data_IF_273529918712
#
_entry.id   IF_273529918712
#
_cell.length_a   1.000
_cell.length_b   1.000
_cell.length_c   1.000
_cell.angle_alpha   90.00
_cell.angle_beta   90.00
_cell.angle_gamma   90.00
#
_symmetry.space_group_name_H-M   'P 1'
#
loop_
_entity.id
_entity.type
_entity.pdbx_description
1 polymer ?
#
# COMPACT_ATOMS: atom_id res chain seq x y z
N UNK A 1 7.47 4.41 -13.49
CA UNK A 1 7.90 5.44 -12.47
C UNK A 1 7.89 6.73 -13.14
N UNK A 2 8.70 7.67 -13.67
CA UNK A 2 8.47 9.03 -14.19
C UNK A 2 7.30 9.30 -14.76
N UNK A 3 7.09 8.46 -16.04
CA UNK A 3 5.97 8.81 -16.69
C UNK A 3 4.48 8.93 -15.97
N UNK A 4 4.49 7.68 -14.66
CA UNK A 4 3.15 7.61 -14.06
C UNK A 4 3.36 8.72 -13.07
N UNK A 5 4.61 9.70 -12.39
CA UNK A 5 4.37 10.87 -11.98
C UNK A 5 4.14 11.84 -12.35
N UNK A 6 4.42 12.16 -13.44
CA UNK A 6 3.80 13.06 -14.22
C UNK A 6 2.45 13.38 -14.57
N UNK A 7 2.00 11.60 -15.00
CA UNK A 7 0.45 12.07 -15.37
C UNK A 7 -0.08 12.23 -13.88
N UNK A 8 0.48 11.63 -12.70
CA UNK A 8 -0.67 12.42 -11.27
C UNK A 8 -0.40 13.58 -11.11
N UNK A 9 0.37 14.72 -12.06
CA UNK A 9 0.94 16.10 -11.37
C UNK A 9 -0.38 16.90 -12.17
N UNK A 10 -0.88 16.48 -13.80
CA UNK A 10 -1.46 17.76 -14.57
C UNK A 10 -2.69 17.19 -14.12
N UNK A 11 -3.27 15.60 -13.96
CA UNK A 11 -4.82 16.01 -13.32
C UNK A 11 -5.17 14.18 -12.65
N UNK A 12 -5.36 14.36 -11.27
CA UNK A 12 -5.58 13.11 -10.71
C UNK A 12 -7.13 12.33 -11.14
N UNK A 13 -8.04 13.29 -11.43
CA UNK A 13 -9.22 12.89 -11.83
C UNK A 13 -9.70 12.50 -13.58
N UNK A 14 -8.89 13.65 -14.41
CA UNK A 14 -8.93 13.54 -16.05
C UNK A 14 -8.03 12.55 -16.21
N UNK A 15 -6.79 12.01 -16.14
CA UNK A 15 -5.90 11.36 -16.50
C UNK A 15 -5.46 10.29 -15.72
N UNK A 16 -4.85 10.50 -14.71
CA UNK A 16 -4.77 9.19 -13.99
C UNK A 16 -5.63 8.12 -13.40
N UNK A 17 -7.07 8.48 -13.11
CA UNK A 17 -7.95 7.99 -12.72
C UNK A 17 -8.61 6.62 -14.55
N UNK A 18 -8.70 7.66 -15.71
CA UNK A 18 -8.80 6.55 -16.83
C UNK A 18 -7.73 5.65 -16.69
N UNK A 19 -6.24 5.88 -16.68
CA UNK A 19 -5.07 4.72 -17.07
C UNK A 19 -5.59 3.43 -15.92
N UNK A 20 -6.03 4.25 -14.66
CA UNK A 20 -6.71 3.21 -13.82
C UNK A 20 -7.97 2.06 -14.09
N UNK A 21 -8.65 2.47 -14.70
CA UNK A 21 -9.80 2.36 -15.36
C UNK A 21 -9.58 1.36 -16.40
N UNK A 22 -8.93 1.74 -17.35
CA UNK A 22 -7.93 0.58 -18.24
C UNK A 22 -7.42 -0.26 -17.72
N UNK A 23 -6.56 -0.01 -17.20
CA UNK A 23 -5.48 -1.31 -16.20
C UNK A 23 -6.67 -2.29 -15.88
N UNK A 24 -7.34 -1.93 -15.27
CA UNK A 24 -8.31 -2.16 -13.72
C UNK A 24 -9.22 -3.34 -15.32
N UNK A 25 -9.73 -3.04 -15.81
CA UNK A 25 -10.20 -3.66 -17.68
C UNK A 25 -9.18 -4.71 -17.78
N UNK A 26 -8.32 -4.32 -18.09
CA UNK A 26 -7.15 -5.19 -18.45
C UNK A 26 -6.63 -6.60 -17.18
N UNK A 27 -6.47 -5.62 -16.32
CA UNK A 27 -6.11 -7.22 -15.39
C UNK A 27 -7.19 -8.14 -14.86
N UNK A 28 -8.38 -7.49 -14.93
CA UNK A 28 -9.72 -8.74 -15.54
C UNK A 28 -9.62 -9.30 -16.46
N UNK A 29 -9.36 -9.18 -17.32
CA UNK A 29 -9.31 -9.77 -19.10
C UNK A 29 -7.92 -10.36 -18.74
N UNK A 30 -6.88 -10.19 -18.33
CA UNK A 30 -5.81 -11.02 -18.53
C UNK A 30 -6.00 -12.47 -17.17
N UNK A 31 -6.71 -12.46 -16.00
CA UNK A 31 -6.83 -13.16 -15.25
C UNK A 31 -8.26 -14.22 -15.50
N UNK A 32 -9.02 -13.48 -16.72
CA UNK A 32 -10.19 -14.56 -17.00
C UNK A 32 -9.17 -15.07 -18.30
N UNK A 33 -8.48 -14.78 -18.82
CA UNK A 33 -8.02 -15.55 -19.55
C UNK A 33 -7.08 -16.54 -18.93
N UNK A 34 -6.06 -16.56 -18.28
CA UNK A 34 -5.70 -17.84 -17.26
C UNK A 34 -7.01 -19.00 -16.34
N UNK A 35 -7.48 -18.37 -15.86
CA UNK A 35 -8.67 -19.11 -15.96
C UNK A 35 -9.06 -19.96 -16.68
N UNK A 36 -9.90 -18.98 -17.69
CA UNK A 36 -10.75 -19.74 -18.78
C UNK A 36 -9.86 -21.14 -19.35
N UNK A 37 -8.73 -20.43 -19.82
CA UNK A 37 -8.05 -21.78 -20.64
C UNK A 37 -7.06 -22.86 -19.84
N UNK A 38 -6.96 -21.97 -18.03
CA UNK A 38 -6.85 -23.30 -17.60
C UNK A 38 -7.90 -24.43 -17.07
N UNK A 39 -9.13 -24.18 -17.09
CA UNK A 39 -10.62 -24.82 -16.93
C UNK A 39 -10.61 -25.32 -18.21
N UNK A 40 -9.82 -24.71 -19.15
CA UNK A 40 -10.52 -25.42 -20.52
C UNK A 40 -9.57 -26.92 -20.69
N UNK A 41 -8.33 -26.94 -20.06
CA UNK A 41 -7.49 -27.72 -20.49
C UNK A 41 -7.57 -28.96 -19.38
N UNK A 42 -8.02 -28.43 -18.05
CA UNK A 42 -8.62 -29.17 -17.45
C UNK A 42 -9.81 -29.75 -17.27
N UNK A 43 -10.72 -29.79 -18.07
CA UNK A 43 -12.21 -30.34 -18.24
C UNK A 43 -12.44 -30.89 -19.63
N UNK A 44 -11.55 -30.41 -20.61
CA UNK A 44 -11.67 -30.69 -22.06
C UNK A 44 -10.72 -31.66 -22.58
N UNK A 45 -9.11 -30.98 -21.88
CA UNK A 45 -8.11 -31.77 -22.40
C UNK A 45 -7.83 -32.95 -21.11
N UNK A 46 -8.50 -32.97 -20.03
CA UNK A 46 -8.57 -33.64 -19.03
C UNK A 46 -6.88 -33.51 -18.69
N UNK A 47 -6.65 -32.91 -18.11
CA UNK A 47 -4.98 -32.49 -17.26
C UNK A 47 -5.79 -31.91 -15.75
N UNK A 48 -5.39 -33.46 -15.04
CA UNK A 48 -5.63 -33.08 -13.66
C UNK A 48 -4.70 -34.10 -12.98
N UNK A 49 -3.07 -34.62 -13.55
CA UNK A 49 -2.52 -34.73 -13.05
C UNK A 49 -1.86 -34.34 -11.67
N UNK A 50 -1.78 -32.68 -11.41
CA UNK A 50 -1.39 -32.20 -10.40
C UNK A 50 -2.47 -32.36 -9.41
N UNK A 51 -3.35 -32.44 -9.61
CA UNK A 51 -4.57 -32.54 -8.56
C UNK A 51 -4.95 -33.97 -8.15
N UNK A 52 -4.49 -34.86 -8.93
CA UNK A 52 -4.95 -36.85 -8.58
C UNK A 52 -3.75 -37.13 -7.71
N UNK A 53 -4.55 -38.30 -7.31
CA UNK A 53 -3.23 -39.30 -6.80
C UNK A 53 -2.30 -39.05 -5.80
N UNK A 54 -2.49 -37.78 -5.30
CA UNK A 54 -1.73 -37.41 -3.85
C UNK A 54 -1.08 -36.55 -4.32
N UNK A 55 -0.65 -36.20 -5.55
CA UNK A 55 0.02 -35.52 -5.68
C UNK A 55 0.02 -33.87 -5.88
N UNK A 56 -0.91 -33.01 -5.12
CA UNK A 56 -1.68 -32.03 -4.82
C UNK A 56 -0.69 -31.45 -3.77
N UNK A 57 -0.07 -32.33 -2.59
CA UNK A 57 1.02 -32.04 -1.27
C UNK A 57 2.50 -32.56 -1.98
N UNK A 58 2.51 -32.95 -2.93
CA UNK A 58 3.71 -33.89 -3.46
C UNK A 58 5.00 -33.27 -3.24
N UNK A 59 6.21 -32.97 -2.38
CA UNK A 59 7.01 -32.83 -2.17
C UNK A 59 7.07 -31.08 -1.02
N UNK A 60 5.90 -31.26 -0.49
CA UNK A 60 6.09 -30.05 0.94
C UNK A 60 6.10 -29.93 1.75
N UNK A 61 6.88 -28.93 1.93
CA UNK A 61 7.43 -28.53 3.34
C UNK A 61 6.61 -28.13 4.27
N UNK A 62 6.61 -28.58 5.29
CA UNK A 62 5.27 -28.47 6.54
C UNK A 62 6.20 -27.74 7.23
N UNK A 63 7.41 -27.52 7.33
CA UNK A 63 8.25 -26.95 8.58
C UNK A 63 7.67 -25.23 8.79
N UNK A 64 6.99 -25.19 9.74
CA UNK A 64 6.79 -23.46 10.18
C UNK A 64 7.22 -22.45 9.41
N UNK A 65 8.86 -22.45 9.50
CA UNK A 65 9.32 -21.33 8.70
C UNK A 65 8.97 -21.31 7.16
N UNK A 66 8.65 -22.33 6.34
CA UNK A 66 8.51 -22.47 4.87
C UNK A 66 6.87 -21.80 5.01
N UNK A 67 5.93 -22.63 5.93
CA UNK A 67 4.54 -22.28 5.88
C UNK A 67 4.86 -20.80 5.86
N UNK A 68 5.14 -20.13 7.00
CA UNK A 68 5.30 -18.58 7.19
C UNK A 68 5.85 -17.96 6.11
N UNK A 69 7.17 -18.26 5.30
CA UNK A 69 7.62 -17.68 4.13
C UNK A 69 6.14 -18.10 2.99
N UNK A 70 5.61 -19.05 2.90
CA UNK A 70 4.78 -19.02 2.09
C UNK A 70 3.19 -17.94 1.82
N UNK A 71 3.41 -17.74 3.05
CA UNK A 71 2.30 -16.62 3.74
C UNK A 71 2.77 -15.09 3.73
N UNK A 72 4.37 -14.95 3.09
CA UNK A 72 4.71 -13.69 2.63
C UNK A 72 4.28 -12.95 1.99
N UNK A 73 4.79 -14.25 0.22
CA UNK A 73 4.27 -13.96 -1.21
C UNK A 73 2.56 -13.46 -1.07
N UNK A 74 2.15 -14.84 -0.32
CA UNK A 74 0.68 -14.22 -0.21
C UNK A 74 -0.22 -12.98 -0.07
N UNK A 75 0.55 -12.20 1.52
CA UNK A 75 0.32 -10.62 2.01
C UNK A 75 0.50 -10.21 1.29
N UNK A 76 1.76 -10.09 0.46
CA UNK A 76 2.04 -9.58 -0.76
C UNK A 76 1.36 -9.37 -2.37
N UNK A 77 0.73 -10.25 -2.01
CA UNK A 77 0.11 -10.38 -3.73
C UNK A 77 -1.30 -9.72 -2.32
N UNK A 78 -1.71 -9.38 -1.84
CA UNK A 78 -2.65 -8.96 -1.32
C UNK A 78 -2.78 -7.82 -0.70
N UNK A 79 -1.53 -7.02 -1.10
CA UNK A 79 -1.46 -5.85 -0.48
C UNK A 79 -1.78 -4.64 -1.31
N UNK A 80 -2.02 -3.58 -1.04
CA UNK A 80 -2.69 -2.46 -1.58
C UNK A 80 -3.95 -1.93 -1.10
N UNK A 81 -4.60 -2.94 -0.08
CA UNK A 81 -5.75 -2.69 0.74
C UNK A 81 -5.75 -1.14 1.12
N UNK A 82 -4.33 -0.53 1.79
CA UNK A 82 -4.42 0.48 2.13
C UNK A 82 -4.78 1.79 1.50
N UNK A 83 -4.74 1.77 -0.14
CA UNK A 83 -5.09 2.60 -0.79
C UNK A 83 -6.62 3.04 -0.65
N UNK A 84 -7.27 2.14 0.48
CA UNK A 84 -9.19 2.47 0.94
C UNK A 84 -9.07 3.63 1.65
N UNK A 85 -8.04 3.69 2.66
CA UNK A 85 -8.00 4.28 3.56
C UNK A 85 -7.42 5.67 3.18
N UNK A 86 -6.99 6.12 1.98
CA UNK A 86 -5.92 7.56 1.54
C UNK A 86 -7.21 8.37 0.69
N UNK A 87 -8.10 7.63 -0.42
CA UNK A 87 -9.32 8.45 -1.05
C UNK A 87 -10.57 8.44 -0.51
N UNK A 88 -10.29 7.98 1.06
CA UNK A 88 -11.78 8.40 2.08
C UNK A 88 -12.34 9.23 2.05
N UNK A 89 -11.85 10.54 1.80
CA UNK A 89 -12.20 12.04 1.86
C UNK A 89 -12.83 11.98 0.55
N UNK A 90 -12.77 11.55 -0.63
CA UNK A 90 -13.27 12.04 -1.61
C UNK A 90 -14.21 11.11 -1.73
N UNK A 91 -14.62 10.19 -1.19
CA UNK A 91 -15.79 8.75 -1.29
C UNK A 91 -17.07 9.29 0.01
N UNK A 92 -18.46 9.22 -0.96
CA UNK A 92 -19.53 9.50 -0.61
C UNK A 92 -19.64 8.59 0.78
N UNK A 93 -20.73 8.56 1.72
CA UNK A 93 -20.82 7.98 2.60
C UNK A 93 -19.86 6.73 2.82
N UNK A 94 -18.63 7.18 3.14
CA UNK A 94 -17.55 6.59 3.86
C UNK A 94 -17.71 5.23 4.64
N UNK A 95 -18.38 5.24 5.72
CA UNK A 95 -18.48 4.11 6.78
C UNK A 95 -19.46 2.89 5.95
N UNK A 96 -20.12 3.03 5.20
CA UNK A 96 -20.80 1.63 4.34
C UNK A 96 -20.27 1.26 3.31
N UNK A 97 -19.31 2.49 2.60
CA UNK A 97 -18.85 2.49 1.41
C UNK A 97 -17.81 1.64 1.88
N UNK A 98 -16.68 1.80 2.69
CA UNK A 98 -15.53 0.95 3.01
C UNK A 98 -15.76 -0.43 3.46
N UNK A 99 -17.02 -0.58 4.33
CA UNK A 99 -16.93 -1.81 5.08
C UNK A 99 -17.48 -2.94 3.63
N UNK A 100 -18.50 -2.63 2.60
CA UNK A 100 -18.76 -2.96 1.64
C UNK A 100 -17.58 -3.31 0.28
N UNK A 101 -17.08 -2.90 -0.03
CA UNK A 101 -15.28 -2.49 -0.43
C UNK A 101 -14.66 -3.31 0.37
N UNK A 102 -14.39 -3.58 1.58
CA UNK A 102 -13.36 -3.80 1.74
C UNK A 102 -13.74 -5.67 1.77
N UNK A 103 -14.66 -5.79 2.68
CA UNK A 103 -15.17 -7.17 2.53
C UNK A 103 -15.83 -7.78 1.07
N UNK A 104 -16.35 -7.02 0.29
CA UNK A 104 -16.49 -7.48 -1.23
C UNK A 104 -14.98 -7.76 -2.13
N UNK A 105 -14.34 -6.75 -2.04
CA UNK A 105 -13.64 -6.92 -2.81
C UNK A 105 -12.46 -7.67 -2.09
N UNK A 106 -11.79 -7.96 -0.78
CA UNK A 106 -11.11 -8.97 -0.36
C UNK A 106 -11.83 -10.45 -1.06
N UNK A 107 -13.05 -10.46 -0.76
CA UNK A 107 -13.46 -12.32 -0.85
C UNK A 107 -13.36 -12.22 -2.49
N UNK A 108 -13.59 -11.22 -3.34
CA UNK A 108 -13.75 -11.41 -4.27
C UNK A 108 -12.23 -11.77 -5.16
N UNK A 109 -11.13 -10.98 -4.42
CA UNK A 109 -9.87 -11.22 -4.63
C UNK A 109 -9.17 -12.50 -4.36
N UNK A 110 -9.72 -13.35 -3.41
CA UNK A 110 -9.57 -14.43 -2.68
C UNK A 110 -9.72 -15.19 -3.98
N UNK A 111 -11.20 -15.73 -4.04
CA UNK A 111 -11.75 -16.27 -5.42
C UNK A 111 -11.34 -15.98 -6.57
N UNK A 112 -10.73 -15.15 -6.93
CA UNK A 112 -10.07 -15.04 -8.38
C UNK A 112 -8.64 -15.28 -8.49
N UNK A 113 -7.83 -15.76 -7.31
CA UNK A 113 -6.96 -16.08 -7.02
C UNK A 113 -6.30 -17.00 -6.80
N UNK A 114 -7.21 -17.83 -6.50
CA UNK A 114 -7.65 -18.89 -6.03
C UNK A 114 -7.87 -19.68 -7.13
N UNK A 115 -8.91 -19.75 -7.95
CA UNK A 115 -9.23 -19.98 -9.85
C UNK A 115 -7.88 -19.56 -10.42
N UNK A 116 -7.33 -18.81 -10.28
CA UNK A 116 -6.19 -18.28 -10.99
C UNK A 116 -5.04 -19.52 -11.05
N UNK A 117 -4.54 -19.63 -9.43
CA UNK A 117 -3.57 -20.03 -9.16
C UNK A 117 -3.47 -21.84 -9.63
N UNK A 118 -5.36 -22.08 -9.52
CA UNK A 118 -5.76 -23.05 -10.25
C UNK A 118 -5.16 -23.64 -11.80
N UNK A 119 -6.04 -22.63 -12.68
CA UNK A 119 -5.64 -22.61 -14.16
C UNK A 119 -3.96 -22.35 -14.96
N UNK A 120 -3.32 -22.14 -13.46
CA UNK A 120 -1.67 -22.13 -13.31
C UNK A 120 -1.54 -23.18 -13.62
N UNK A 121 -1.30 -24.11 -12.16
CA UNK A 121 -1.01 -25.39 -12.24
C UNK A 121 -2.05 -26.53 -12.47
N UNK A 122 -2.72 -26.48 -13.53
CA UNK A 122 -3.74 -27.41 -14.01
C UNK A 122 -2.26 -27.57 -15.75
N UNK A 123 -1.33 -26.49 -15.85
CA UNK A 123 -0.40 -26.43 -17.19
C UNK A 123 0.53 -26.78 -17.15
N UNK A 124 1.30 -25.89 -15.92
CA UNK A 124 2.11 -25.80 -15.30
C UNK A 124 2.79 -26.65 -14.34
N UNK A 125 3.93 -27.05 -14.20
CA UNK A 125 4.81 -27.84 -13.07
C UNK A 125 5.63 -26.91 -11.36
N UNK A 126 5.30 -27.24 -10.48
CA UNK A 126 6.03 -26.34 -9.46
C UNK A 126 7.45 -26.01 -10.21
N UNK A 127 7.89 -26.99 -10.81
CA UNK A 127 9.55 -26.85 -11.12
C UNK A 127 9.11 -25.32 -12.68
N UNK A 128 8.66 -25.54 -12.90
CA UNK A 128 8.55 -24.45 -14.02
C UNK A 128 8.06 -22.74 -13.65
N UNK A 129 7.37 -22.96 -12.65
CA UNK A 129 7.14 -21.89 -11.85
C UNK A 129 7.97 -21.11 -11.35
N UNK A 130 8.87 -22.20 -10.74
CA UNK A 130 9.80 -21.60 -9.75
C UNK A 130 11.27 -21.42 -10.42
N UNK A 131 11.46 -22.07 -11.67
CA UNK A 131 12.39 -21.60 -12.49
C UNK A 131 12.02 -20.03 -13.60
N UNK A 132 10.69 -19.82 -13.41
CA UNK A 132 10.29 -18.77 -14.44
C UNK A 132 10.40 -17.32 -13.54
N UNK A 133 11.08 -16.45 -14.51
CA UNK A 133 10.71 -15.14 -14.02
C UNK A 133 9.70 -14.42 -14.15
N UNK A 134 8.68 -14.99 -15.06
CA UNK A 134 6.98 -14.55 -15.35
C UNK A 134 6.42 -15.78 -15.66
N UNK A 135 6.18 -16.12 -14.78
CA UNK A 135 4.87 -17.25 -14.76
C UNK A 135 3.76 -16.96 -15.73
N UNK A 136 3.42 -15.74 -15.89
CA UNK A 136 2.08 -15.60 -16.88
C UNK A 136 2.71 -15.79 -18.32
N UNK A 137 3.30 -15.20 -18.62
CA UNK A 137 4.64 -15.71 -19.66
C UNK A 137 4.99 -17.18 -19.95
N UNK A 138 5.53 -17.91 -19.19
CA UNK A 138 5.85 -19.15 -19.08
C UNK A 138 4.04 -20.09 -19.02
N UNK A 139 3.89 -19.51 -18.62
CA UNK A 139 2.01 -20.37 -18.55
C UNK A 139 1.43 -19.96 -20.16
N UNK A 140 1.82 -18.89 -21.00
CA UNK A 140 1.31 -18.56 -22.45
C UNK A 140 2.07 -19.64 -23.48
N UNK A 141 3.75 -19.97 -22.93
CA UNK A 141 4.33 -20.36 -23.77
C UNK A 141 4.24 -21.99 -23.73
N UNK A 142 3.82 -22.58 -22.75
CA UNK A 142 3.54 -24.04 -22.33
C UNK A 142 2.14 -24.51 -22.72
N UNK A 143 1.48 -23.50 -22.70
CA UNK A 143 -0.39 -23.83 -22.79
C UNK A 143 -0.66 -23.65 -24.77
N UNK A 144 0.24 -22.54 -25.20
CA UNK A 144 0.02 -22.60 -26.73
C UNK A 144 0.95 -22.54 -27.95
N UNK A 145 2.08 -23.08 -27.11
CA UNK A 145 3.61 -23.41 -27.63
C UNK A 145 4.28 -22.33 -27.72
N UNK A 146 5.33 -22.10 -28.40
CA UNK A 146 6.37 -20.66 -28.81
C UNK A 146 5.59 -20.60 -29.73
N UNK A 147 4.08 -19.89 -29.97
CA UNK A 147 3.56 -19.11 -30.59
C UNK A 147 3.94 -17.69 -30.87
N UNK A 148 4.47 -16.98 -31.93
CA UNK A 148 4.77 -15.83 -31.92
C UNK A 148 4.35 -14.57 -31.93
N UNK A 149 2.43 -15.01 -31.44
CA UNK A 149 2.03 -13.81 -31.60
C UNK A 149 1.17 -13.95 -29.36
N UNK A 150 1.04 -14.84 -28.58
CA UNK A 150 0.23 -15.04 -28.02
C UNK A 150 1.28 -14.85 -26.61
N UNK A 151 2.60 -15.51 -26.94
CA UNK A 151 2.90 -15.23 -25.58
C UNK A 151 4.18 -13.96 -25.64
N UNK A 152 4.03 -12.50 -26.51
CA UNK A 152 4.52 -11.25 -26.39
C UNK A 152 3.27 -10.50 -25.93
N UNK A 153 2.08 -11.25 -26.54
CA UNK A 153 0.39 -10.35 -26.34
C UNK A 153 0.27 -10.38 -24.36
N UNK A 154 0.22 -11.63 -24.04
CA UNK A 154 0.47 -11.90 -22.68
C UNK A 154 1.77 -11.05 -21.86
N UNK A 155 2.97 -11.41 -22.21
CA UNK A 155 3.94 -10.18 -21.22
C UNK A 155 3.76 -8.73 -21.52
N UNK A 156 2.74 -8.22 -22.72
CA UNK A 156 2.93 -6.91 -22.87
C UNK A 156 1.57 -6.27 -21.98
N UNK A 157 0.59 -7.35 -21.82
CA UNK A 157 -0.42 -6.97 -20.83
C UNK A 157 0.22 -6.74 -19.47
N UNK A 158 1.00 -8.10 -19.31
CA UNK A 158 1.60 -7.63 -17.72
C UNK A 158 2.28 -6.54 -17.31
N UNK A 159 3.05 -6.26 -18.52
CA UNK A 159 3.78 -4.97 -18.34
C UNK A 159 2.42 -3.28 -18.27
N UNK A 160 1.55 -3.72 -18.62
CA UNK A 160 0.57 -2.80 -18.64
C UNK A 160 -0.28 -2.75 -17.14
N UNK A 161 -0.32 -3.73 -16.50
CA UNK A 161 -0.85 -4.18 -15.43
C UNK A 161 0.38 -3.72 -14.36
N UNK A 162 1.34 -3.97 -14.39
CA UNK A 162 2.73 -3.02 -13.79
C UNK A 162 2.52 -1.48 -13.80
N UNK A 163 2.38 -1.14 -14.80
CA UNK A 163 1.89 0.41 -14.87
C UNK A 163 0.60 0.92 -14.01
N UNK A 164 -0.09 0.06 -14.51
CA UNK A 164 -1.61 0.71 -13.36
C UNK A 164 -1.07 0.40 -11.77
N UNK A 165 -0.47 -0.56 -11.49
CA UNK A 165 0.05 -0.90 -10.21
C UNK A 165 0.83 0.61 -9.47
N UNK A 166 1.47 1.10 -10.14
CA UNK A 166 2.40 1.86 -10.09
C UNK A 166 1.83 3.36 -9.70
N UNK A 167 0.92 3.41 -10.80
CA UNK A 167 -0.40 4.70 -10.82
C UNK A 167 -0.70 4.41 -9.39
N UNK A 168 -1.31 3.58 -8.80
CA UNK A 168 -1.64 3.36 -7.57
C UNK A 168 -1.13 3.87 -6.27
N UNK A 169 0.63 3.50 -6.80
CA UNK A 169 1.08 3.78 -5.57
C UNK A 169 1.53 4.97 -5.14
N UNK A 170 1.69 5.63 -6.22
CA UNK A 170 1.94 7.14 -6.71
C UNK A 170 1.13 7.90 -5.84
N UNK A 171 -0.33 7.41 -6.04
CA UNK A 171 -1.67 7.74 -5.67
C UNK A 171 -1.24 8.06 -4.23
N UNK A 172 -1.38 6.89 -3.43
CA UNK A 172 -1.10 6.44 -2.08
C UNK A 172 -0.41 7.11 -1.23
N UNK A 173 0.96 6.81 -1.64
CA UNK A 173 1.88 7.19 -1.48
C UNK A 173 1.81 9.21 -1.03
N UNK A 174 2.13 9.74 -2.16
CA UNK A 174 1.54 11.28 -2.18
C UNK A 174 0.96 11.65 -0.91
N UNK A 175 -0.21 11.20 -1.01
CA UNK A 175 -1.27 11.82 0.06
C UNK A 175 -0.99 11.24 1.24
N UNK A 176 0.04 10.29 1.48
CA UNK A 176 0.52 9.60 2.81
C UNK A 176 1.13 10.90 3.64
N UNK A 177 2.13 11.43 2.90
CA UNK A 177 3.20 11.86 2.91
C UNK A 177 2.70 13.82 3.02
N UNK A 178 1.47 14.13 2.27
CA UNK A 178 0.94 15.23 1.83
C UNK A 178 -0.20 15.66 3.31
N UNK A 179 -0.61 14.77 4.22
CA UNK A 179 -1.78 14.31 5.11
C UNK A 179 -0.72 14.45 6.57
N UNK A 180 0.36 14.07 6.47
CA UNK A 180 1.72 13.84 7.67
C UNK A 180 2.22 15.24 7.59
N UNK A 181 2.33 15.61 6.44
CA UNK A 181 2.71 17.34 6.81
C UNK A 181 1.96 18.31 6.85
N UNK A 182 0.82 18.27 6.15
CA UNK A 182 -0.52 19.10 6.83
C UNK A 182 -0.51 19.05 8.59
N UNK A 183 -0.40 17.77 9.20
CA UNK A 183 -0.11 17.74 10.60
C UNK A 183 1.27 18.12 11.32
N UNK A 184 2.03 19.00 10.74
CA UNK A 184 3.17 19.39 11.28
C UNK A 184 4.36 18.11 11.32
N UNK A 185 4.23 17.21 11.38
CA UNK A 185 5.06 15.79 11.55
C UNK A 185 6.07 15.49 10.56
N UNK A 186 5.99 16.28 9.04
CA UNK A 186 7.19 16.45 8.10
C UNK A 186 7.50 18.01 7.65
N UNK A 187 8.46 18.25 6.96
CA UNK A 187 8.35 19.60 6.04
C UNK A 187 7.07 20.10 5.30
N UNK A 188 6.94 21.14 5.96
CA UNK A 188 5.72 22.16 4.73
C UNK A 188 5.71 22.21 3.28
N UNK A 189 6.50 22.12 2.78
CA UNK A 189 6.79 21.49 1.13
C UNK A 189 5.91 20.78 1.04
N UNK A 190 6.01 19.44 1.65
CA UNK A 190 5.26 18.19 0.97
C UNK A 190 3.46 18.83 1.61
N UNK A 191 3.10 19.43 2.17
CA UNK A 191 1.91 20.29 2.15
C UNK A 191 1.04 20.73 1.05
N UNK A 192 2.20 21.18 0.34
CA UNK A 192 1.70 21.93 -1.05
C UNK A 192 0.61 21.15 -2.00
N UNK A 193 -0.26 21.84 -2.35
CA UNK A 193 -1.23 21.37 -3.30
C UNK A 193 -1.43 22.29 -4.81
N UNK A 194 -1.54 21.72 -5.28
CA UNK A 194 -1.72 22.34 -6.85
C UNK A 194 -3.12 22.73 -7.37
N UNK A 195 -3.70 23.88 -7.02
CA UNK A 195 -5.21 24.31 -6.83
C UNK A 195 -6.03 23.53 -7.50
N UNK A 196 -5.80 23.93 -8.95
CA UNK A 196 -6.29 23.34 -10.31
C UNK A 196 -6.70 22.04 -10.60
N UNK A 197 -5.39 21.07 -10.25
CA UNK A 197 -5.34 19.65 -10.24
C UNK A 197 -5.96 18.79 -9.12
N UNK A 198 -5.85 19.44 -8.34
CA UNK A 198 -5.50 19.25 -6.58
C UNK A 198 -5.05 18.10 -6.37
N UNK A 199 -3.48 18.06 -7.48
CA UNK A 199 -2.25 17.22 -7.05
C UNK A 199 -1.36 17.53 -5.69
N UNK A 200 -0.86 16.89 -5.17
CA UNK A 200 0.26 17.44 -4.20
C UNK A 200 1.15 17.26 -4.79
N UNK A 201 2.06 17.60 -5.90
CA UNK A 201 2.98 17.57 -6.58
C UNK A 201 3.97 17.56 -6.00
N UNK A 202 4.56 18.13 -5.06
CA UNK A 202 6.11 18.27 -4.52
C UNK A 202 6.20 16.68 -3.52
N UNK A 203 4.82 16.25 -2.83
CA UNK A 203 4.92 14.82 -2.48
C UNK A 203 5.44 13.87 -3.82
N UNK A 204 5.00 13.68 -5.04
CA UNK A 204 5.06 13.16 -6.01
C UNK A 204 6.28 13.19 -6.60
N UNK A 205 6.93 14.22 -6.58
CA UNK A 205 8.97 14.52 -6.91
C UNK A 205 9.69 13.82 -6.08
N UNK A 206 9.39 13.71 -4.58
CA UNK A 206 10.11 13.25 -3.60
C UNK A 206 9.82 11.56 -3.25
N UNK A 207 8.33 11.26 -4.20
CA UNK A 207 8.14 9.70 -4.02
C UNK A 207 9.44 9.34 -5.19
N UNK A 208 8.73 9.93 -6.47
CA UNK A 208 9.93 9.27 -7.63
C UNK A 208 11.61 9.41 -7.13
N UNK A 209 12.08 10.81 -6.70
CA UNK A 209 13.42 10.56 -6.21
C UNK A 209 13.67 9.44 -5.77
N UNK A 210 13.01 9.14 -4.38
CA UNK A 210 13.13 8.24 -3.66
C UNK A 210 12.99 6.62 -4.07
N UNK A 211 11.98 6.32 -4.66
CA UNK A 211 11.55 5.32 -5.76
C UNK A 211 12.65 5.30 -6.78
N UNK A 212 13.75 5.96 -7.62
CA UNK A 212 14.28 5.83 -8.65
C UNK A 212 15.72 5.66 -7.26
N UNK A 213 16.14 6.58 -6.70
CA UNK A 213 17.19 5.92 -5.56
C UNK A 213 17.48 4.58 -4.95
N UNK A 214 15.98 3.83 -4.52
CA UNK A 214 15.71 2.63 -4.37
C UNK A 214 15.92 2.04 -5.83
N UNK A 215 15.86 2.04 -6.61
CA UNK A 215 15.85 1.41 -7.72
C UNK A 215 17.25 0.76 -8.09
N UNK A 216 18.21 1.56 -7.33
CA UNK A 216 20.14 1.31 -7.71
C UNK A 216 19.89 0.49 -6.49
N UNK A 217 19.10 -0.21 -5.51
CA UNK A 217 19.57 -1.16 -4.59
C UNK A 217 19.20 -2.08 -4.33
N UNK A 218 20.08 -3.47 -4.28
CA UNK A 218 20.35 -5.26 -4.35
C UNK A 218 19.39 -5.53 -5.14
N UNK A 219 18.64 -7.14 -5.18
CA UNK A 219 17.65 -7.63 -5.79
C UNK A 219 16.54 -7.10 -5.57
N UNK A 220 15.21 -7.39 -6.55
CA UNK A 220 13.89 -7.43 -6.59
C UNK A 220 13.33 -8.11 -5.01
N UNK A 221 14.38 -9.66 -4.18
CA UNK A 221 13.53 -10.23 -3.47
C UNK A 221 13.81 -9.51 -2.14
N UNK A 222 14.87 -9.16 -2.09
CA UNK A 222 15.36 -8.13 -0.95
C UNK A 222 14.64 -7.31 -0.54
N UNK A 223 14.33 -6.11 -1.82
CA UNK A 223 13.14 -5.09 -1.35
C UNK A 223 11.71 -5.53 -1.62
N UNK A 224 11.52 -6.91 -1.65
CA UNK A 224 10.39 -7.29 -1.01
C UNK A 224 10.07 -7.44 0.21
N UNK A 225 11.40 -8.23 0.98
CA UNK A 225 11.41 -8.51 1.93
C UNK A 225 11.90 -7.71 3.06
N UNK A 226 12.09 -6.83 2.55
CA UNK A 226 12.54 -5.37 3.63
C UNK A 226 11.02 -4.23 3.40
N UNK A 227 10.46 -4.59 2.98
CA UNK A 227 9.24 -3.62 2.69
C UNK A 227 8.54 -4.40 3.68
N UNK A 228 8.15 -5.81 3.26
CA UNK A 228 7.23 -6.70 3.91
C UNK A 228 7.56 -6.24 5.89
N UNK A 229 8.94 -6.53 6.06
CA UNK A 229 8.95 -6.57 7.32
C UNK A 229 9.03 -5.01 8.04
N UNK A 230 9.16 -3.73 7.19
CA UNK A 230 8.64 -2.39 7.68
C UNK A 230 7.93 -2.56 7.77
N UNK A 231 6.61 -3.05 7.09
CA UNK A 231 5.54 -2.57 6.92
C UNK A 231 4.71 -3.05 7.93
N UNK A 232 5.28 -4.54 8.50
CA UNK A 232 4.67 -5.37 9.58
C UNK A 232 4.53 -4.66 10.72
N UNK A 233 6.06 -4.08 11.24
CA UNK A 233 6.48 -3.60 12.31
C UNK A 233 5.47 -1.78 12.39
N UNK A 234 4.87 -1.07 11.35
CA UNK A 234 4.29 -0.16 11.31
C UNK A 234 2.87 -0.68 11.48
N UNK A 235 2.37 -1.94 11.64
CA UNK A 235 1.00 -2.36 11.34
C UNK A 235 1.22 -2.50 12.68
N UNK A 236 2.36 -3.81 13.04
CA UNK A 236 2.13 -3.83 14.86
C UNK A 236 1.91 -2.27 15.90
N UNK A 237 2.91 -1.42 15.61
CA UNK A 237 3.00 -0.32 15.88
C UNK A 237 1.29 0.22 15.98
N UNK A 238 0.76 0.49 14.81
CA UNK A 238 -0.44 1.06 14.52
C UNK A 238 -1.65 0.13 14.98
N UNK A 239 -1.97 -0.97 15.56
CA UNK A 239 -2.70 -1.61 16.02
C UNK A 239 -2.61 -1.54 17.36
N UNK A 240 -1.33 -1.83 17.98
CA UNK A 240 -0.78 -1.52 19.08
C UNK A 240 -1.46 -0.29 19.89
N UNK A 241 -1.45 0.66 19.00
CA UNK A 241 -2.63 1.80 19.37
C UNK A 241 -3.42 1.63 19.12
N UNK A 242 -4.34 1.14 18.46
CA UNK A 242 -5.69 0.96 18.19
C UNK A 242 -6.42 0.03 19.76
N UNK A 243 -5.57 -0.98 19.79
CA UNK A 243 -5.79 -1.85 21.25
C UNK A 243 -5.69 -1.34 22.35
N UNK A 244 -4.92 -0.24 22.45
CA UNK A 244 -4.65 1.00 23.37
C UNK A 244 -5.70 1.68 23.91
N UNK A 245 -6.01 2.17 22.35
CA UNK A 245 -7.28 3.31 22.38
C UNK A 245 -8.57 2.78 23.25
N UNK A 246 -8.62 1.06 22.44
CA UNK A 246 -10.15 0.79 22.94
C UNK A 246 -10.31 -0.34 24.45
N UNK A 247 -8.95 -0.64 24.98
CA UNK A 247 -8.48 -1.27 26.08
C UNK A 247 -9.13 0.48 26.94
N UNK A 248 -8.07 1.38 26.98
CA UNK A 248 -8.00 2.76 27.75
C UNK A 248 -9.66 3.85 27.75
N UNK A 249 -10.65 3.04 26.73
CA UNK A 249 -11.56 3.51 26.67
C UNK A 249 -11.59 5.35 26.59
N UNK A 250 -10.65 5.49 25.27
CA UNK A 250 -10.19 6.84 24.84
C UNK A 250 -11.57 7.03 24.42
N UNK A 251 -11.95 8.58 24.42
CA UNK A 251 -13.33 9.09 23.25
C UNK A 251 -12.97 8.88 21.77
N UNK A 252 -13.37 8.27 20.97
CA UNK A 252 -13.74 7.72 19.77
C UNK A 252 -14.71 8.97 18.84
N UNK A 253 -14.87 9.19 17.67
CA UNK A 253 -15.50 9.79 17.22
C UNK A 253 -17.22 8.95 16.96
N UNK A 254 -18.24 9.68 17.10
CA UNK A 254 -19.45 9.22 16.66
C UNK A 254 -19.67 7.96 15.71
N UNK A 255 -18.95 8.48 14.63
CA UNK A 255 -19.06 7.64 13.15
C UNK A 255 -18.09 6.41 12.95
N UNK A 256 -17.37 6.24 14.43
CA UNK A 256 -16.18 5.00 14.37
C UNK A 256 -17.05 4.03 14.04
N UNK A 257 -16.10 3.21 13.07
CA UNK A 257 -16.39 1.71 13.14
C UNK A 257 -15.86 0.93 13.68
N UNK A 258 -16.74 -0.05 14.50
CA UNK A 258 -15.87 -0.61 16.06
C UNK A 258 -16.20 -2.18 15.42
N UNK A 259 -14.84 -3.12 15.62
CA UNK A 259 -15.00 -4.40 15.56
C UNK A 259 -14.72 -5.15 17.09
N UNK A 260 -15.74 -6.35 17.24
CA UNK A 260 -14.86 -7.21 17.96
C UNK A 260 -13.91 -7.12 18.80
N UNK A 261 -12.86 -7.12 19.77
CA UNK A 261 -11.73 -7.41 19.87
C UNK A 261 -10.46 -8.16 19.35
N UNK A 262 -11.56 -9.36 19.29
CA UNK A 262 -10.70 -10.67 18.81
C UNK A 262 -10.45 -10.18 17.66
N UNK A 263 -10.42 -9.86 15.93
CA UNK A 263 -9.64 -9.21 14.99
C UNK A 263 -8.18 -8.65 15.11
N UNK A 264 -8.23 -7.32 16.19
CA UNK A 264 -7.37 -6.68 15.77
C UNK A 264 -5.97 -7.67 16.66
N UNK A 265 -6.66 -8.27 17.76
CA UNK A 265 -5.62 -9.02 18.58
C UNK A 265 -5.15 -9.98 17.82
N UNK A 266 -6.13 -10.62 17.07
CA UNK A 266 -5.50 -12.01 15.80
C UNK A 266 -4.70 -11.20 14.92
N UNK A 267 -4.58 -9.79 14.53
CA UNK A 267 -4.05 -9.47 13.29
C UNK A 267 -2.85 -8.74 13.91
N UNK A 268 -2.85 -8.62 15.51
CA UNK A 268 -1.14 -8.33 15.65
C UNK A 268 -0.70 -9.46 15.92
N UNK A 269 -1.36 -10.80 16.76
CA UNK A 269 -0.31 -11.99 16.49
C UNK A 269 0.09 -11.74 15.53
N UNK A 270 -0.51 -12.38 14.10
CA UNK A 270 0.02 -12.40 13.11
C UNK A 270 1.18 -11.78 12.52
N UNK A 271 1.33 -10.27 12.62
CA UNK A 271 2.11 -9.28 12.23
C UNK A 271 3.51 -9.25 13.07
N UNK A 272 3.20 -9.87 14.50
CA UNK A 272 4.74 -10.09 15.30
C UNK A 272 5.08 -11.39 14.76
N UNK A 273 4.35 -12.75 14.03
CA UNK A 273 5.10 -13.61 13.42
C UNK A 273 5.50 -13.60 12.29
N UNK A 274 4.72 -12.84 11.68
CA UNK A 274 5.46 -12.61 10.34
C UNK A 274 6.85 -11.22 10.70
N UNK A 275 7.33 -10.88 11.78
CA UNK A 275 8.50 -10.46 11.78
C UNK A 275 9.66 -11.41 12.44
N UNK A 276 9.01 -12.30 13.04
CA UNK A 276 9.71 -13.18 13.97
C UNK A 276 10.80 -14.09 13.57
N UNK A 277 9.83 -14.50 12.16
CA UNK A 277 10.09 -15.73 11.76
C UNK A 277 11.53 -15.48 10.67
N UNK A 278 11.28 -14.41 9.84
CA UNK A 278 12.49 -13.85 9.13
C UNK A 278 13.39 -13.11 9.82
N UNK A 279 13.29 -12.75 10.83
CA UNK A 279 14.64 -12.78 12.20
C UNK A 279 14.97 -13.78 12.02
N UNK A 280 14.70 -14.76 11.95
CA UNK A 280 15.65 -16.12 12.01
C UNK A 280 15.88 -16.54 10.85
N UNK A 281 15.59 -16.91 10.14
CA UNK A 281 16.07 -16.98 8.55
C UNK A 281 16.75 -16.28 8.06
N UNK A 282 16.35 -14.98 7.85
CA UNK A 282 16.67 -14.00 7.10
C UNK A 282 16.98 -12.38 7.86
N UNK A 283 18.56 -12.83 8.99
CA UNK A 283 18.41 -11.76 10.39
C UNK A 283 18.50 -10.73 9.28
N UNK A 284 19.57 -10.38 8.36
CA UNK A 284 19.99 -9.41 7.38
C UNK A 284 18.90 -8.37 6.97
N UNK A 285 18.14 -9.19 6.50
CA UNK A 285 16.70 -8.28 6.45
C UNK A 285 16.04 -7.75 7.34
N UNK A 286 15.94 -8.17 8.56
CA UNK A 286 14.85 -7.91 9.41
C UNK A 286 15.75 -6.76 10.06
N UNK A 287 17.43 -7.09 10.47
CA UNK A 287 18.05 -5.97 11.05
C UNK A 287 18.53 -4.93 10.22
N UNK A 288 17.95 -5.00 9.09
CA UNK A 288 17.77 -3.58 8.53
C UNK A 288 16.79 -2.85 8.14
N UNK A 289 15.60 -4.01 7.91
CA UNK A 289 14.31 -2.98 8.09
C UNK A 289 14.13 -2.69 9.72
N UNK A 290 14.06 -2.95 10.60
CA UNK A 290 14.69 -2.41 11.64
C UNK A 290 15.10 -1.10 12.47
N UNK A 291 15.86 -1.25 11.49
CA UNK A 291 17.91 -0.57 11.52
C UNK A 291 17.29 0.77 10.68
N UNK A 292 16.65 0.95 9.72
CA UNK A 292 15.26 1.90 8.91
C UNK A 292 14.63 2.51 9.60
N UNK A 293 13.68 1.92 10.30
CA UNK A 293 12.34 2.28 10.92
C UNK A 293 13.13 3.08 12.38
N UNK A 294 14.24 2.62 12.78
CA UNK A 294 14.55 3.37 14.27
C UNK A 294 15.58 4.38 13.87
N UNK A 295 16.29 4.46 12.25
CA UNK A 295 16.97 6.03 11.72
C UNK A 295 16.08 6.69 11.48
N UNK A 296 15.03 6.37 10.84
CA UNK A 296 13.87 7.31 11.15
C UNK A 296 13.04 7.90 11.80
N UNK A 297 13.04 6.85 13.03
CA UNK A 297 12.44 8.14 14.41
C UNK A 297 13.46 8.83 15.02
N UNK A 298 14.94 8.01 15.02
CA UNK A 298 16.04 9.35 15.41
C UNK A 298 16.02 10.40 14.68
N UNK A 299 15.92 10.52 13.54
CA UNK A 299 15.75 11.39 12.43
C UNK A 299 14.62 12.10 12.83
N UNK A 300 13.67 11.76 12.96
CA UNK A 300 12.22 12.18 13.43
C UNK A 300 12.78 13.04 14.58
N UNK A 301 13.06 12.57 16.20
CA UNK A 301 13.71 12.90 17.23
C UNK A 301 13.99 14.38 16.97
N UNK A 302 15.35 13.96 16.45
CA UNK A 302 16.41 14.78 16.52
C UNK A 302 15.70 16.49 15.69
N UNK A 303 14.82 15.92 14.35
CA UNK A 303 14.69 17.23 13.72
C UNK A 303 13.42 17.90 14.93
N UNK A 304 12.36 17.03 15.41
CA UNK A 304 11.30 17.56 15.91
C UNK A 304 12.49 18.72 17.74
N UNK A 305 13.67 18.34 17.99
CA UNK A 305 14.07 18.63 18.91
C UNK A 305 15.11 19.78 18.56
N UNK A 306 15.27 20.31 17.55
CA UNK A 306 16.32 20.81 16.88
C UNK A 306 14.85 22.41 15.84
N UNK A 307 13.84 21.30 16.05
CA UNK A 307 13.18 22.10 15.17
C UNK A 307 13.20 23.75 15.66
N UNK A 308 13.24 23.99 16.79
CA UNK A 308 13.47 25.66 17.13
C UNK A 308 14.65 26.41 16.70
N UNK A 309 15.14 25.84 16.18
CA UNK A 309 16.61 26.35 15.45
C UNK A 309 16.08 27.43 14.40
N UNK A 310 16.45 28.86 14.36
CA UNK A 310 16.49 29.69 12.93
C UNK A 310 16.68 28.86 11.81
N UNK A 311 17.72 28.29 11.82
CA UNK A 311 17.94 27.53 10.17
C UNK A 311 17.36 26.67 9.89
N UNK A 312 16.80 26.06 10.77
CA UNK A 312 15.67 24.76 10.21
C UNK A 312 14.41 25.38 9.74
N UNK A 313 13.84 26.67 10.79
CA UNK A 313 12.37 27.13 9.97
C UNK A 313 12.84 28.01 9.02
N UNK A 314 13.75 29.08 8.97
CA UNK A 314 14.76 29.70 7.61
C UNK A 314 14.76 28.38 6.04
N UNK A 315 15.34 27.15 6.31
CA UNK A 315 15.38 26.45 5.34
C UNK A 315 13.90 25.83 4.90
N UNK A 316 12.97 25.55 5.78
CA UNK A 316 12.03 24.77 5.59
C UNK A 316 10.90 26.33 5.05
N UNK A 317 11.19 27.20 5.46
CA UNK A 317 10.38 28.26 4.71
C UNK A 317 10.98 28.60 3.49
N UNK A 318 12.11 28.87 3.31
CA UNK A 318 12.63 28.58 1.77
C UNK A 318 12.75 27.33 0.29
N UNK A 319 12.58 26.43 1.43
CA UNK A 319 12.26 25.24 0.14
C UNK A 319 10.96 25.66 -0.10
N UNK A 320 9.81 26.16 1.17
CA UNK A 320 8.09 25.87 0.53
C UNK A 320 7.92 26.97 -0.31
N UNK A 321 9.10 28.25 0.08
CA UNK A 321 8.61 29.10 -1.48
C UNK A 321 8.98 28.92 -2.66
N UNK A 322 10.54 27.92 -2.40
CA UNK A 322 10.69 27.62 -3.67
C UNK A 322 9.58 26.73 -4.19
N UNK A 323 9.50 25.76 -3.83
CA UNK A 323 8.47 24.55 -4.44
C UNK A 323 6.56 25.54 -4.60
N UNK A 324 6.72 26.33 -3.56
CA UNK A 324 5.40 27.31 -4.40
C UNK A 324 5.43 28.08 -5.95
N UNK A 325 6.85 28.63 -5.73
CA UNK A 325 7.14 29.22 -6.85
C UNK A 325 7.25 28.50 -8.31
N UNK A 326 7.96 27.15 -8.17
CA UNK A 326 8.10 26.12 -9.14
C UNK A 326 7.30 25.56 -10.05
N UNK A 327 6.43 25.19 -8.83
CA UNK A 327 5.20 24.13 -9.18
C UNK A 327 3.54 24.93 -8.99
N UNK A 328 3.77 26.07 -8.84
CA UNK A 328 2.33 27.58 -8.75
C UNK A 328 1.30 26.28 -7.66
N UNK A 329 1.99 25.89 -6.37
CA UNK A 329 1.13 24.92 -5.35
C UNK A 329 1.14 25.79 -4.37
N UNK A 330 -0.37 25.95 -3.76
CA UNK A 330 -0.72 26.69 -2.33
C UNK A 330 -0.45 25.56 -1.31
N UNK A 331 -0.37 26.44 -0.05
CA UNK A 331 -0.87 25.56 1.72
C UNK A 331 -2.55 25.14 1.01
N UNK A 332 -2.14 24.09 0.46
CA UNK A 332 -3.92 23.74 1.31
C UNK A 332 -4.81 24.23 2.50
N UNK A 333 -5.83 24.74 2.35
CA UNK A 333 -6.31 25.41 3.53
C UNK A 333 -6.60 23.91 4.58
N UNK A 334 -6.86 24.69 5.68
CA UNK A 334 -7.24 23.26 6.72
C UNK A 334 -9.20 23.61 6.52
N UNK A 335 -9.24 22.88 5.70
CA UNK A 335 -10.89 22.31 5.83
C UNK A 335 -11.40 22.13 7.55
N UNK A 336 -11.53 23.13 8.10
CA UNK A 336 -12.52 22.71 9.27
C UNK A 336 -13.38 21.32 9.19
N UNK A 337 -13.50 20.15 9.18
CA UNK A 337 -14.09 18.76 9.29
C UNK A 337 -15.52 19.50 9.15
N UNK A 338 -16.24 18.71 8.59
CA UNK A 338 -17.93 18.32 8.32
C UNK A 338 -17.86 17.43 9.72
N UNK A 339 -18.00 17.96 10.21
CA UNK A 339 -18.86 17.61 11.93
C UNK A 339 -19.94 18.45 12.20
N UNK A 340 -21.29 18.01 12.06
CA UNK A 340 -22.62 18.71 12.46
C UNK A 340 -22.36 19.07 13.37
N UNK A 341 -22.56 20.33 13.92
CA UNK A 341 -22.62 20.42 15.52
C UNK A 341 -23.88 20.00 16.29
N UNK A 342 -23.61 18.80 16.90
CA UNK A 342 -24.45 18.51 18.31
C UNK A 342 -24.10 19.68 19.06
N UNK A 343 -25.38 19.84 19.73
CA UNK A 343 -25.41 20.90 20.59
C UNK A 343 -24.41 20.89 21.80
N UNK A 344 -23.55 19.94 21.94
CA UNK A 344 -22.80 19.73 23.03
C UNK A 344 -21.19 19.66 22.69
N UNK A 345 -21.10 20.18 21.15
CA UNK A 345 -20.03 19.61 20.83
C UNK A 345 -19.00 21.29 21.40
N UNK A 346 -19.54 22.79 21.49
CA UNK A 346 -19.31 23.74 21.94
C UNK A 346 -18.01 23.75 22.75
N UNK A 347 -18.78 23.03 24.16
CA UNK A 347 -17.93 22.84 25.27
C UNK A 347 -17.02 22.29 25.12
N UNK A 348 -17.09 20.95 24.77
CA UNK A 348 -15.84 20.09 24.26
C UNK A 348 -14.65 20.82 23.30
N UNK A 349 -15.18 21.58 22.59
CA UNK A 349 -14.23 22.62 21.69
C UNK A 349 -13.70 23.77 22.47
N UNK A 350 -14.36 24.25 23.62
CA UNK A 350 -13.97 25.21 24.21
C UNK A 350 -13.12 24.74 25.53
N UNK A 351 -13.01 23.61 25.73
CA UNK A 351 -12.05 22.82 27.26
C UNK A 351 -11.18 22.32 25.99
N UNK A 352 -11.24 21.73 24.96
CA UNK A 352 -10.09 21.13 24.20
C UNK A 352 -9.06 22.62 23.82
N UNK A 353 -9.68 23.66 23.34
CA UNK A 353 -9.03 24.70 23.07
C UNK A 353 -8.48 25.36 23.94
N UNK A 354 -9.30 25.24 25.21
CA UNK A 354 -8.82 25.84 26.50
C UNK A 354 -7.38 24.79 27.07
N UNK A 355 -7.28 23.67 26.40
CA UNK A 355 -6.13 23.14 26.82
C UNK A 355 -5.03 22.58 26.18
N UNK A 356 -5.32 23.02 24.62
CA UNK A 356 -4.39 23.57 23.68
C UNK A 356 -3.66 24.89 24.10
N UNK A 357 -4.65 25.77 23.99
CA UNK A 357 -3.58 27.38 24.74
C UNK A 357 -3.04 27.48 26.09
N UNK A 358 -3.60 26.45 26.66
CA UNK A 358 -2.66 26.43 27.88
C UNK A 358 -1.31 25.32 27.65
N UNK A 359 -1.28 24.68 26.77
CA UNK A 359 0.33 24.31 26.28
C UNK A 359 0.47 25.05 25.52
N UNK A 360 1.25 26.03 25.60
CA UNK A 360 2.08 26.97 25.08
C UNK A 360 2.62 26.18 24.23
N UNK A 361 3.13 25.72 23.36
CA UNK A 361 3.90 24.94 22.55
C UNK A 361 3.75 25.28 20.98
N UNK A 362 2.38 25.44 20.77
CA UNK A 362 2.25 25.56 18.93
C UNK A 362 1.35 26.82 18.49
N UNK A 363 2.36 28.30 19.01
CA UNK A 363 1.96 29.36 18.45
C UNK A 363 2.79 29.85 17.18
N UNK A 364 3.58 28.94 16.39
CA UNK A 364 4.81 29.60 15.72
C UNK A 364 5.34 28.82 14.54
N UNK A 365 3.52 27.62 13.73
CA UNK A 365 4.08 27.20 12.90
C UNK A 365 2.82 27.55 11.74
#
# INVERSE_FOLDING_TARGET
MGIMSWVNFYSLKKYAGRVQIIDACAKVLALVFIIVTGFYFMIVKGRTEHFTGGNLFAGSKWEATHIVHSIYGGVWAYSGYQVLNYGAEDVRKIRRSLIISAIGGISFTIFIYLLTNIGYFVILTPSEVLGSNAVAGKFAEVAFGRNYYVVPIVTFIVGILMVGAQNSDVFMWSRYIFAGARRGQMPTCWALIHEESGSPRVAIIFHFLFSFAFSFLDNVQSLISYTIVSGMLQQIFAVSGLLWIRISGIPVSPGAVRFPLVFPIILWCISVCLVIVPAIDQWITTVVGVAVLCAFLIIYFILKWISPCHALIWLNYQTTVFFQKLLFCTVAKHEESYYHPSSNGNEIKKRIQKKINSLKFWKYA
#
